data_IF_400652490234
#
_entry.id   IF_400652490234
#
_cell.length_a   1.000
_cell.length_b   1.000
_cell.length_c   1.000
_cell.angle_alpha   90.00
_cell.angle_beta   90.00
_cell.angle_gamma   90.00
#
_symmetry.space_group_name_H-M   'P 1'
#
loop_
_entity.id
_entity.type
_entity.pdbx_description
1 polymer ?
#
# COMPACT_ATOMS: atom_id res chain seq x y z
N UNK A 1 -50.63 7.28 48.65
CA UNK A 1 -50.52 6.18 49.18
C UNK A 1 -51.51 5.26 48.15
N UNK A 2 -51.00 4.50 47.55
CA UNK A 2 -51.48 3.05 46.50
C UNK A 2 -53.29 3.22 45.80
N UNK A 3 -53.26 2.89 44.08
CA UNK A 3 -53.14 1.44 43.95
C UNK A 3 -52.87 1.16 42.24
N UNK A 4 -52.38 0.30 42.01
CA UNK A 4 -52.13 -0.29 41.25
C UNK A 4 -53.48 -1.10 40.21
N UNK A 5 -53.65 -0.94 39.31
CA UNK A 5 -54.36 -2.08 38.16
C UNK A 5 -53.48 -1.98 36.74
N UNK A 6 -52.79 -2.59 36.77
CA UNK A 6 -52.74 -3.98 35.40
C UNK A 6 -54.02 -4.25 34.65
N UNK A 7 -54.10 -4.16 32.63
CA UNK A 7 -54.14 -5.53 32.75
C UNK A 7 -54.46 -4.84 30.95
N UNK A 8 -53.59 -5.78 30.30
CA UNK A 8 -53.44 -6.02 28.62
C UNK A 8 -54.54 -6.83 28.07
N UNK A 9 -54.84 -5.92 26.94
CA UNK A 9 -54.97 -6.90 25.86
C UNK A 9 -55.45 -5.92 24.47
N UNK A 10 -54.54 -6.47 23.49
CA UNK A 10 -54.48 -7.11 21.95
C UNK A 10 -55.43 -6.43 21.26
N UNK A 11 -55.90 -6.10 20.42
CA UNK A 11 -56.64 -5.86 19.00
C UNK A 11 -55.95 -5.39 17.90
N UNK A 12 -55.72 -6.08 17.05
CA UNK A 12 -54.86 -6.43 15.66
C UNK A 12 -55.68 -6.12 14.99
N UNK A 13 -54.74 -5.59 13.70
CA UNK A 13 -55.19 -5.08 12.35
C UNK A 13 -55.87 -3.75 11.95
N UNK A 14 -54.82 -3.30 10.79
CA UNK A 14 -54.98 -3.35 9.61
C UNK A 14 -54.24 -2.32 8.85
N UNK A 15 -53.11 -2.33 8.33
CA UNK A 15 -52.81 -2.48 7.16
C UNK A 15 -53.50 -1.45 5.94
N UNK A 16 -52.54 -0.51 6.02
CA UNK A 16 -52.13 0.00 4.52
C UNK A 16 -50.64 0.91 4.44
N UNK A 17 -49.74 0.65 3.83
CA UNK A 17 -48.55 1.08 3.91
C UNK A 17 -47.30 0.40 3.14
N UNK A 18 -47.49 -0.31 2.01
CA UNK A 18 -46.82 -1.14 1.57
C UNK A 18 -46.51 -0.40 0.17
N UNK A 19 -45.68 0.49 0.25
CA UNK A 19 -44.20 0.60 -0.92
C UNK A 19 -43.07 -0.12 -0.45
N UNK A 20 -43.06 -1.30 -0.36
CA UNK A 20 -42.64 -1.98 -1.56
C UNK A 20 -41.27 -0.86 -2.53
N UNK A 21 -40.10 -1.32 -2.16
CA UNK A 21 -38.60 -0.90 -3.22
C UNK A 21 -37.97 0.14 -1.90
N UNK A 22 -36.90 -0.76 -1.22
CA UNK A 22 -35.71 -0.49 -1.98
C UNK A 22 -34.60 -1.52 -1.32
N UNK A 23 -34.39 -2.32 -1.90
CA UNK A 23 -32.61 -3.28 -1.27
C UNK A 23 -32.20 -2.33 -0.43
N UNK A 24 -31.81 -2.61 0.99
CA UNK A 24 -30.85 -1.73 1.68
C UNK A 24 -29.34 -2.48 1.15
N UNK A 25 -28.86 -1.37 0.16
CA UNK A 25 -27.96 -1.70 -0.46
C UNK A 25 -26.60 -1.84 0.60
N UNK A 26 -26.36 -3.05 1.00
CA UNK A 26 -25.27 -3.27 1.53
C UNK A 26 -24.32 -2.61 0.61
N UNK A 27 -22.79 -2.15 0.64
CA UNK A 27 -22.35 -1.44 -0.10
C UNK A 27 -21.16 -2.86 -0.45
N UNK A 28 -21.72 -4.04 -1.43
CA UNK A 28 -21.03 -5.20 -2.16
C UNK A 28 -19.76 -4.77 -2.38
N UNK A 29 -18.99 -3.55 -1.92
CA UNK A 29 -17.73 -2.72 -2.72
C UNK A 29 -17.26 -2.43 -1.72
N UNK A 30 -17.47 -1.99 -0.31
CA UNK A 30 -16.63 -1.83 0.76
C UNK A 30 -15.18 -2.19 0.52
N UNK A 31 -14.29 -1.00 0.14
CA UNK A 31 -12.61 -1.28 0.32
C UNK A 31 -11.92 -1.74 1.73
N UNK A 32 -12.26 -2.64 2.22
CA UNK A 32 -11.57 -3.11 3.37
C UNK A 32 -10.49 -2.64 3.44
N UNK A 33 -9.41 -2.12 2.44
CA UNK A 33 -8.20 -1.73 2.35
C UNK A 33 -8.47 -0.27 2.72
N UNK A 34 -8.98 0.33 1.78
CA UNK A 34 -8.17 1.81 1.68
C UNK A 34 -9.57 1.94 3.75
N UNK A 35 -10.79 2.03 3.44
CA UNK A 35 -11.54 1.85 4.77
C UNK A 35 -10.95 1.47 6.48
N UNK A 36 -9.67 0.54 6.18
CA UNK A 36 -8.94 0.05 7.39
C UNK A 36 -8.57 1.51 8.26
N UNK A 37 -7.86 1.61 9.34
CA UNK A 37 -7.64 2.77 9.96
C UNK A 37 -5.81 2.54 9.42
N UNK A 38 -5.49 4.40 9.52
CA UNK A 38 -4.14 3.88 9.31
C UNK A 38 -3.21 4.29 10.31
N UNK A 39 -2.14 3.71 10.17
CA UNK A 39 -0.93 3.72 11.69
C UNK A 39 0.37 4.28 11.08
N UNK A 40 0.58 5.74 11.11
CA UNK A 40 1.98 6.09 10.77
C UNK A 40 3.06 5.33 11.53
N UNK A 41 3.95 4.89 11.10
CA UNK A 41 5.18 4.38 12.09
C UNK A 41 5.77 5.33 12.72
N UNK A 42 5.93 4.81 14.00
CA UNK A 42 6.78 5.65 14.87
C UNK A 42 8.39 4.75 15.27
N UNK A 43 8.89 3.76 14.83
CA UNK A 43 10.59 3.14 14.73
C UNK A 43 10.48 3.10 13.56
N UNK A 44 11.79 3.37 12.36
CA UNK A 44 12.11 2.93 11.46
C UNK A 44 12.57 1.61 11.92
N UNK A 45 12.71 0.66 12.71
CA UNK A 45 12.93 -0.41 13.28
C UNK A 45 11.48 -1.59 12.64
N UNK A 46 10.59 -0.68 13.03
CA UNK A 46 9.51 -1.21 12.70
C UNK A 46 9.27 -1.59 10.29
N UNK A 47 10.27 -0.81 9.47
CA UNK A 47 10.44 -0.91 8.64
C UNK A 47 11.63 -2.48 7.79
N UNK A 48 13.21 -1.94 8.66
CA UNK A 48 14.24 -2.92 9.06
C UNK A 48 13.58 -4.41 9.26
N UNK A 49 13.10 -4.28 10.44
CA UNK A 49 12.12 -5.81 11.12
C UNK A 49 11.95 -6.63 9.77
N UNK A 50 11.32 -6.32 8.90
CA UNK A 50 11.35 -6.97 6.99
C UNK A 50 12.26 -6.80 6.50
N UNK A 51 12.73 -7.55 5.93
CA UNK A 51 14.05 -7.58 4.69
C UNK A 51 13.35 -7.29 3.22
N UNK A 52 12.38 -7.85 2.94
CA UNK A 52 11.26 -7.79 1.65
C UNK A 52 9.95 -7.66 1.62
N UNK A 53 9.62 -6.65 1.44
CA UNK A 53 7.64 -6.43 0.71
C UNK A 53 7.60 -6.39 -0.53
N UNK A 54 6.68 -7.24 -0.90
CA UNK A 54 5.80 -7.54 -2.06
C UNK A 54 4.89 -6.46 -2.43
N UNK A 55 4.91 -5.77 -3.65
CA UNK A 55 3.93 -5.28 -4.23
C UNK A 55 2.33 -5.81 -4.27
N UNK A 56 1.19 -5.23 -3.34
CA UNK A 56 0.01 -5.85 -3.53
C UNK A 56 -0.89 -4.95 -4.06
N UNK A 57 -0.68 -3.30 -4.39
CA UNK A 57 -1.65 -2.62 -5.26
C UNK A 57 -1.40 -1.43 -5.11
N UNK A 58 -2.17 -0.13 -5.47
CA UNK A 58 -2.18 1.32 -5.27
C UNK A 58 -3.19 1.84 -5.09
N UNK A 59 -3.40 3.10 -4.09
CA UNK A 59 -4.06 3.90 -4.35
C UNK A 59 -4.36 5.02 -5.21
N UNK A 60 -4.65 5.86 -5.45
CA UNK A 60 -4.68 6.79 -6.56
C UNK A 60 -5.81 8.39 -6.06
N UNK A 61 -5.43 9.11 -6.17
CA UNK A 61 -6.38 9.93 -5.01
C UNK A 61 -7.38 9.68 -4.31
N UNK A 62 -8.78 10.29 -4.15
CA UNK A 62 -10.01 9.54 -3.62
C UNK A 62 -10.26 8.38 -4.21
N UNK A 63 -10.06 7.27 -5.01
CA UNK A 63 -10.31 5.89 -6.27
C UNK A 63 -10.20 4.84 -4.95
N UNK A 64 -10.41 3.84 -4.88
CA UNK A 64 -10.60 2.71 -4.29
C UNK A 64 -8.71 1.85 -4.66
N UNK A 65 -8.42 1.56 -3.26
CA UNK A 65 -7.41 0.83 -3.71
C UNK A 65 -7.32 -0.53 -4.72
N UNK A 66 -6.64 -0.37 -5.44
CA UNK A 66 -6.69 -1.44 -7.17
C UNK A 66 -5.49 -2.49 -6.69
N UNK A 67 -5.83 -3.30 -6.36
CA UNK A 67 -5.40 -4.97 -6.16
C UNK A 67 -5.01 -4.97 -7.19
N UNK A 68 -3.16 -5.79 -7.61
CA UNK A 68 -2.86 -6.28 -8.34
C UNK A 68 -3.06 -7.46 -8.60
N UNK A 69 -3.10 -8.38 -9.77
CA UNK A 69 -3.03 -9.77 -10.06
C UNK A 69 -2.12 -10.53 -10.16
N UNK A 70 -1.96 -11.59 -8.88
CA UNK A 70 -0.54 -12.28 -8.94
C UNK A 70 -0.23 -13.60 -9.84
N UNK A 71 -0.96 -13.18 -11.14
CA UNK A 71 -0.57 -13.68 -11.81
C UNK A 71 0.54 -12.67 -13.03
N UNK A 72 0.34 -11.18 -12.36
CA UNK A 72 1.00 -9.90 -13.67
C UNK A 72 1.89 -9.89 -12.79
N UNK A 73 3.18 -9.75 -13.82
CA UNK A 73 4.94 -9.41 -13.79
C UNK A 73 4.59 -8.07 -12.55
N UNK A 74 3.77 -7.17 -12.78
CA UNK A 74 3.56 -5.53 -11.49
C UNK A 74 3.75 -6.17 -9.86
N UNK A 75 3.07 -7.75 -9.78
CA UNK A 75 3.26 -8.35 -8.82
C UNK A 75 4.51 -9.14 -7.99
N UNK A 76 5.33 -8.88 -8.63
CA UNK A 76 6.92 -9.22 -8.37
C UNK A 76 7.43 -7.65 -8.55
N UNK A 77 6.99 -6.84 -7.96
CA UNK A 77 7.21 -5.29 -7.85
C UNK A 77 7.53 -5.58 -5.99
N UNK A 78 9.03 -5.38 -5.86
CA UNK A 78 8.85 -5.66 -4.33
C UNK A 78 10.10 -4.07 -4.10
N UNK A 79 9.84 -3.85 -2.55
CA UNK A 79 11.01 -2.82 -1.79
C UNK A 79 12.03 -3.70 -1.10
N UNK A 80 13.01 -3.41 -1.11
CA UNK A 80 13.62 -4.25 -0.07
C UNK A 80 14.96 -3.42 0.50
N UNK A 81 15.02 -3.75 2.18
CA UNK A 81 15.96 -3.27 2.91
C UNK A 81 16.79 -3.79 2.94
N UNK A 82 18.09 -2.87 2.21
CA UNK A 82 19.65 -3.85 2.60
C UNK A 82 20.11 -3.81 3.67
N UNK A 83 20.69 -4.49 3.85
CA UNK A 83 21.50 -4.30 5.52
C UNK A 83 22.78 -4.43 5.09
N UNK A 84 23.60 -3.28 5.56
CA UNK A 84 25.30 -3.21 5.00
C UNK A 84 25.71 -4.80 6.72
N UNK A 85 26.98 -4.82 5.68
CA UNK A 85 27.54 -5.89 6.65
C UNK A 85 28.38 -5.58 8.07
N UNK A 86 27.51 -4.45 8.67
CA UNK A 86 27.54 -4.35 10.20
C UNK A 86 26.25 -3.79 10.45
N UNK A 87 25.37 -4.37 9.73
CA UNK A 87 23.51 -3.98 10.62
C UNK A 87 23.24 -3.16 9.86
N UNK A 88 23.87 -1.92 9.66
CA UNK A 88 23.50 -0.26 9.67
C UNK A 88 23.17 -0.14 8.38
N UNK A 89 21.92 -0.37 8.17
CA UNK A 89 21.53 0.30 6.74
C UNK A 89 20.37 1.35 6.68
N UNK A 90 20.48 2.28 5.82
CA UNK A 90 19.60 3.39 5.79
C UNK A 90 19.15 3.63 4.48
N UNK A 91 19.05 2.18 3.45
CA UNK A 91 18.73 1.95 2.29
C UNK A 91 17.67 1.55 2.04
N UNK A 92 16.82 1.35 0.94
CA UNK A 92 15.68 0.54 0.32
C UNK A 92 16.22 0.90 -0.92
N UNK A 93 16.09 -0.34 -1.74
CA UNK A 93 15.88 -0.41 -3.50
C UNK A 93 14.65 -1.01 -3.88
N UNK A 94 13.69 -0.32 -4.68
CA UNK A 94 12.71 -0.63 -5.21
C UNK A 94 12.88 -1.35 -6.91
N UNK A 95 12.30 -2.45 -7.01
CA UNK A 95 12.44 -3.16 -8.13
C UNK A 95 11.11 -3.27 -8.71
N UNK A 96 11.17 -2.94 -10.18
CA UNK A 96 9.84 -2.99 -10.72
C UNK A 96 10.05 -4.37 -11.89
N UNK A 97 9.17 -4.58 -12.01
CA UNK A 97 9.12 -5.90 -12.81
C UNK A 97 7.79 -5.75 -14.37
N UNK A 98 8.24 -5.96 -15.19
CA UNK A 98 7.37 -6.03 -16.45
C UNK A 98 7.19 -6.87 -17.03
N UNK A 99 6.29 -7.66 -17.80
CA UNK A 99 5.82 -8.21 -18.44
C UNK A 99 6.73 -8.08 -19.82
N UNK A 100 7.26 -9.17 -20.11
CA UNK A 100 8.49 -9.32 -21.07
C UNK A 100 7.06 -10.15 -22.27
N UNK A 101 7.33 -9.21 -23.86
CA UNK A 101 6.24 -9.09 -24.38
C UNK A 101 5.92 -10.41 -25.04
N UNK A 102 4.93 -10.74 -26.08
CA UNK A 102 4.41 -12.34 -26.59
C UNK A 102 5.43 -13.46 -26.59
N UNK A 103 6.81 -13.13 -27.19
CA UNK A 103 7.80 -13.53 -27.23
C UNK A 103 8.93 -14.13 -26.17
N UNK A 104 8.65 -13.13 -25.06
CA UNK A 104 9.89 -13.95 -24.06
C UNK A 104 9.16 -14.18 -22.74
N UNK A 105 9.22 -15.46 -22.42
CA UNK A 105 9.09 -16.26 -21.19
C UNK A 105 9.25 -15.57 -19.94
N UNK A 106 8.79 -14.86 -19.29
CA UNK A 106 9.05 -14.53 -18.03
C UNK A 106 8.64 -12.68 -17.57
N UNK A 107 9.29 -12.43 -16.02
CA UNK A 107 9.10 -10.93 -16.00
C UNK A 107 10.31 -10.79 -16.03
N UNK A 108 10.57 -9.91 -16.72
CA UNK A 108 12.39 -9.09 -16.76
C UNK A 108 12.20 -7.91 -15.76
N UNK A 109 13.33 -7.30 -15.42
CA UNK A 109 13.45 -5.95 -14.61
C UNK A 109 13.01 -4.96 -15.21
N UNK A 110 11.93 -4.15 -15.05
CA UNK A 110 12.05 -2.60 -15.97
C UNK A 110 12.55 -1.85 -15.62
N UNK A 111 13.05 -1.47 -14.26
CA UNK A 111 13.74 -0.28 -13.38
C UNK A 111 13.96 -0.84 -12.02
N UNK A 112 15.52 -0.12 -11.67
CA UNK A 112 15.78 -0.69 -10.33
C UNK A 112 15.43 1.10 -9.67
N UNK A 113 15.20 1.52 -8.59
CA UNK A 113 15.86 2.97 -7.69
C UNK A 113 16.27 2.43 -6.74
N UNK A 114 17.23 3.10 -5.81
CA UNK A 114 17.57 3.12 -4.58
C UNK A 114 17.19 4.27 -3.98
N UNK A 115 16.39 4.23 -2.78
CA UNK A 115 16.14 5.29 -1.48
C UNK A 115 17.33 4.72 -0.99
N UNK A 116 17.96 5.90 -0.67
CA UNK A 116 19.22 6.53 0.19
C UNK A 116 18.62 7.10 1.53
N UNK A 117 19.99 7.33 2.47
CA UNK A 117 19.82 8.18 3.65
C UNK A 117 18.30 7.86 4.25
N UNK A 118 17.47 6.67 4.42
CA UNK A 118 16.37 6.30 5.25
C UNK A 118 16.15 6.47 6.04
N UNK A 119 15.57 7.61 7.06
CA UNK A 119 15.50 7.86 8.04
C UNK A 119 14.27 8.45 8.51
N UNK A 120 13.83 8.66 9.91
CA UNK A 120 12.56 8.98 10.28
C UNK A 120 12.84 10.40 10.61
N UNK A 121 11.96 10.61 9.85
CA UNK A 121 12.09 12.71 10.14
C UNK A 121 10.92 13.23 11.28
N UNK A 122 9.89 12.27 11.19
CA UNK A 122 8.49 12.38 12.40
C UNK A 122 7.84 11.34 12.34
N UNK A 123 6.43 11.35 13.08
CA UNK A 123 5.71 9.77 13.33
C UNK A 123 4.85 10.23 11.76
N UNK A 124 5.13 8.66 11.08
CA UNK A 124 4.77 8.40 9.63
C UNK A 124 5.26 9.40 8.30
N UNK A 125 6.83 9.90 8.51
CA UNK A 125 7.33 10.43 7.54
C UNK A 125 9.06 10.16 7.63
N UNK A 126 9.63 9.44 6.70
CA UNK A 126 10.42 9.33 6.14
C UNK A 126 11.21 10.37 5.37
N UNK A 127 12.50 10.31 5.44
CA UNK A 127 13.28 11.24 4.69
C UNK A 127 14.26 10.27 3.61
N UNK A 128 14.17 10.82 2.71
CA UNK A 128 14.92 9.78 0.87
C UNK A 128 15.37 10.32 0.37
N UNK A 129 16.13 10.24 0.04
CA UNK A 129 17.36 10.59 -1.39
C UNK A 129 16.59 9.34 -2.52
N UNK A 130 15.98 9.16 -3.37
CA UNK A 130 15.61 8.65 -4.72
C UNK A 130 16.80 8.48 -5.97
N UNK A 131 16.91 7.67 -6.20
CA UNK A 131 18.04 7.85 -7.64
C UNK A 131 17.65 6.77 -8.35
N UNK A 132 17.57 7.26 -9.86
CA UNK A 132 17.44 5.94 -10.83
C UNK A 132 18.58 5.45 -11.26
N UNK A 133 18.94 4.28 -12.08
CA UNK A 133 20.06 3.53 -12.36
C UNK A 133 19.95 3.10 -13.52
N UNK A 134 21.42 2.87 -14.55
CA UNK A 134 21.41 2.57 -15.55
C UNK A 134 22.86 1.68 -15.80
N UNK A 135 22.71 0.84 -15.99
CA UNK A 135 23.57 -0.12 -16.25
C UNK A 135 24.96 0.13 -17.19
N UNK A 136 26.26 0.13 -16.89
CA UNK A 136 27.08 0.47 -18.12
C UNK A 136 27.27 -0.79 -18.82
N UNK A 137 28.11 -0.66 -20.03
CA UNK A 137 28.63 -1.99 -20.97
C UNK A 137 28.81 -2.87 -20.23
N UNK A 138 29.70 -3.10 -19.19
CA UNK A 138 29.72 -3.66 -18.02
C UNK A 138 29.30 -4.55 -17.17
N UNK A 139 27.85 -4.26 -17.34
CA UNK A 139 26.80 -4.35 -16.27
C UNK A 139 27.14 -3.39 -14.71
N UNK A 140 28.18 -3.07 -13.98
CA UNK A 140 27.54 -1.96 -13.45
C UNK A 140 26.93 -0.76 -13.19
N UNK A 141 25.90 -1.18 -12.08
CA UNK A 141 25.14 0.02 -11.83
C UNK A 141 25.50 1.47 -11.61
N UNK A 142 25.32 2.23 -12.07
CA UNK A 142 25.65 3.83 -12.26
C UNK A 142 24.15 4.59 -11.83
N UNK A 143 24.37 5.91 -10.85
CA UNK A 143 23.00 6.90 -10.45
C UNK A 143 23.35 7.26 -12.04
N UNK A 144 22.04 7.44 -12.21
CA UNK A 144 22.21 8.05 -13.78
C UNK A 144 21.13 9.36 -13.03
N UNK A 145 20.16 9.35 -12.47
CA UNK A 145 19.90 10.54 -12.10
C UNK A 145 19.01 10.96 -10.25
N UNK A 146 19.33 11.82 -9.81
CA UNK A 146 18.03 12.48 -8.37
C UNK A 146 16.98 12.20 -8.98
N UNK A 147 15.83 11.03 -8.60
CA UNK A 147 14.35 11.40 -9.02
C UNK A 147 13.85 12.43 -8.09
N UNK A 148 14.24 12.16 -6.99
CA UNK A 148 13.17 12.71 -5.62
C UNK A 148 14.29 13.16 -4.19
N UNK A 149 14.03 13.96 -4.09
CA UNK A 149 14.61 14.53 -2.53
C UNK A 149 13.89 14.92 -1.45
N UNK A 150 13.13 14.39 -0.16
CA UNK A 150 12.31 14.63 0.94
C UNK A 150 11.55 14.03 1.14
N UNK A 151 10.55 13.91 2.24
CA UNK A 151 9.42 13.01 2.83
C UNK A 151 8.38 12.59 1.99
N UNK A 152 8.66 11.24 2.95
CA UNK A 152 7.81 10.46 2.04
C UNK A 152 6.63 9.99 3.13
N UNK A 153 5.53 9.74 3.39
CA UNK A 153 4.46 9.68 3.81
C UNK A 153 5.05 8.15 4.26
N UNK A 154 4.76 7.41 5.58
CA UNK A 154 4.62 6.17 5.34
C UNK A 154 4.53 5.91 6.38
N UNK A 155 3.09 4.26 6.73
CA UNK A 155 2.47 3.56 7.66
C UNK A 155 2.54 2.19 7.40
N UNK A 156 1.43 1.70 8.20
CA UNK A 156 0.79 0.97 7.84
C UNK A 156 -0.72 0.75 8.11
N UNK A 157 -1.27 0.43 6.89
CA UNK A 157 -3.20 0.02 6.91
C UNK A 157 -3.59 -1.83 6.39
N UNK A 158 -3.93 -2.15 7.11
CA UNK A 158 -4.66 -3.64 7.07
C UNK A 158 -3.62 -4.34 6.93
N UNK A 159 -2.56 -4.08 7.85
CA UNK A 159 -1.34 -5.08 7.89
C UNK A 159 -0.29 -5.40 6.83
N UNK A 160 -0.73 -4.11 5.88
CA UNK A 160 0.52 -3.75 4.98
C UNK A 160 1.29 -2.50 4.86
N UNK A 161 2.30 -2.21 4.36
CA UNK A 161 3.13 -1.26 4.65
C UNK A 161 2.32 -0.41 3.30
N UNK A 162 1.91 1.06 3.75
CA UNK A 162 1.31 2.39 2.85
C UNK A 162 2.93 3.16 2.74
N UNK A 163 2.95 3.26 1.71
CA UNK A 163 4.39 4.57 1.93
C UNK A 163 3.66 5.05 0.03
N UNK A 164 3.99 6.70 0.65
CA UNK A 164 3.37 7.98 -0.51
C UNK A 164 4.72 6.90 -2.02
N UNK A 165 4.30 7.37 -3.30
CA UNK A 165 4.82 6.78 -4.56
C UNK A 165 5.40 8.12 -4.53
N UNK A 166 6.90 8.03 -4.53
CA UNK A 166 7.92 9.00 -5.53
C UNK A 166 9.02 9.04 -6.54
N UNK A 167 8.31 7.09 -6.22
CA UNK A 167 9.34 6.05 -6.85
C UNK A 167 8.76 5.27 -7.80
N UNK A 168 7.46 5.25 -8.80
CA UNK A 168 7.49 4.72 -9.57
C UNK A 168 7.50 5.86 -10.57
N UNK A 169 7.20 5.42 -12.09
CA UNK A 169 6.66 6.27 -13.35
C UNK A 169 5.42 6.87 -13.27
N UNK A 170 4.68 7.12 -11.55
CA UNK A 170 3.20 7.90 -11.95
C UNK A 170 3.62 8.97 -12.01
N UNK A 171 2.83 9.66 -13.23
CA UNK A 171 2.82 11.20 -13.43
C UNK A 171 1.51 12.29 -13.44
N UNK A 172 0.82 11.36 -12.87
CA UNK A 172 -0.41 12.20 -12.33
C UNK A 172 -0.37 13.27 -11.40
N UNK A 173 -1.70 14.20 -11.07
CA UNK A 173 -1.22 14.87 -10.10
C UNK A 173 -1.84 14.86 -9.18
N UNK A 174 -2.29 13.68 -8.86
CA UNK A 174 -3.05 12.57 -7.46
C UNK A 174 -2.15 12.26 -6.79
N UNK A 175 -2.26 12.70 -5.22
CA UNK A 175 -1.43 11.49 -4.31
C UNK A 175 -0.93 9.98 -4.67
N UNK A 176 -0.40 9.69 -4.65
CA UNK A 176 -0.48 7.82 -4.66
C UNK A 176 0.26 7.30 -3.81
N UNK A 177 -0.65 6.27 -3.27
CA UNK A 177 0.06 5.44 -2.26
C UNK A 177 0.50 4.32 -2.83
N UNK A 178 1.39 3.13 -2.27
CA UNK A 178 1.53 1.79 -3.00
C UNK A 178 1.39 1.34 -1.36
N UNK A 179 1.17 0.10 -1.49
CA UNK A 179 0.67 -0.57 -0.80
C UNK A 179 1.77 -1.99 -0.92
N UNK A 180 2.28 -2.60 0.49
CA UNK A 180 3.55 -3.48 0.48
C UNK A 180 2.94 -4.63 1.48
N UNK A 181 3.24 -6.15 1.22
CA UNK A 181 3.00 -6.84 2.23
C UNK A 181 4.74 -7.65 2.47
N UNK A 182 4.72 -7.91 3.75
CA UNK A 182 5.76 -8.76 3.83
C UNK A 182 5.85 -10.11 3.76
N UNK A 183 7.15 -10.58 3.43
CA UNK A 183 7.19 -12.40 3.25
C UNK A 183 6.28 -12.79 4.48
N UNK A 184 5.84 -13.34 4.39
CA UNK A 184 5.31 -14.12 5.59
C UNK A 184 6.15 -14.99 6.40
N UNK A 185 7.17 -15.25 6.91
CA UNK A 185 8.20 -16.69 7.10
C UNK A 185 6.84 -17.66 7.95
N UNK A 186 6.92 -18.50 6.65
CA UNK A 186 6.28 -19.87 6.85
C UNK A 186 6.82 -20.31 7.90
#
# INVERSE_FOLDING_TARGET
MKKNLFLSLIGLALLVGACSKSDDNKDENEDLVFNAPYYPIKDIQDLKSKTTWYYEGAKIGSKKYGAISKSNCISKNMLTFVKTSNGESDSMIYDSYDGAGILEKGCKLDFRRAMKSVKLTSEGKIFVEIYDFVYDSSNNEQIKEEIYKGNLEVGFQKDMLRIEDKFTHYNGNEKVYLYFKSASIK
#
